data_IF_323169330571
#
_entry.id   IF_323169330571
#
_cell.length_a   1.000
_cell.length_b   1.000
_cell.length_c   1.000
_cell.angle_alpha   90.00
_cell.angle_beta   90.00
_cell.angle_gamma   90.00
#
_symmetry.space_group_name_H-M   'P 1'
#
loop_
_entity.id
_entity.type
_entity.pdbx_description
1 polymer ?
#
# COMPACT_ATOMS: atom_id res chain seq x y z
N UNK A 1 3.15 4.07 -1.99
CA UNK A 1 2.90 3.75 -0.63
C UNK A 1 3.47 4.59 0.15
N UNK A 2 3.17 4.21 1.25
CA UNK A 2 3.80 5.70 2.39
C UNK A 2 3.24 4.18 3.96
N UNK A 3 3.99 4.51 4.71
CA UNK A 3 4.84 4.06 5.90
C UNK A 3 3.75 4.42 6.55
N UNK A 4 3.02 3.85 7.59
CA UNK A 4 2.02 4.11 8.58
C UNK A 4 2.33 4.18 9.54
N UNK A 5 3.28 3.50 10.28
CA UNK A 5 3.94 3.24 11.47
C UNK A 5 5.11 4.33 11.39
N UNK A 6 5.21 5.15 12.59
CA UNK A 6 6.31 6.45 13.09
C UNK A 6 7.43 5.63 12.99
N UNK A 7 7.36 4.44 13.88
CA UNK A 7 8.72 3.56 14.26
C UNK A 7 9.10 3.07 12.89
N UNK A 8 8.89 3.05 11.92
CA UNK A 8 9.71 2.86 10.63
C UNK A 8 10.04 3.63 9.72
N UNK A 9 10.88 3.63 8.97
CA UNK A 9 11.23 4.46 7.52
C UNK A 9 10.38 5.22 6.95
N UNK A 10 9.89 6.26 7.05
CA UNK A 10 9.06 6.54 5.82
C UNK A 10 9.43 6.31 4.73
N UNK A 11 10.53 5.46 4.03
CA UNK A 11 10.99 4.87 2.79
C UNK A 11 10.55 3.59 2.72
N UNK A 12 10.63 2.73 3.60
CA UNK A 12 10.52 1.33 4.37
C UNK A 12 10.60 0.72 3.02
N UNK A 13 8.89 1.17 2.62
CA UNK A 13 8.28 0.07 1.34
C UNK A 13 9.24 0.16 -0.10
N UNK A 14 9.89 1.73 -0.46
CA UNK A 14 10.29 1.80 -1.87
C UNK A 14 11.85 1.36 -1.35
N UNK A 15 12.58 1.27 -0.19
CA UNK A 15 13.98 0.45 -0.13
C UNK A 15 13.66 -0.91 0.22
N UNK A 16 12.55 -1.87 0.29
CA UNK A 16 12.80 -2.99 0.29
C UNK A 16 12.53 -3.60 -0.92
N UNK A 17 11.64 -3.42 -1.70
CA UNK A 17 10.36 -3.68 -2.79
C UNK A 17 11.18 -3.11 -4.30
N UNK A 18 12.38 -2.99 -4.35
CA UNK A 18 13.39 -2.34 -5.50
C UNK A 18 13.91 -3.55 -6.36
N UNK A 19 13.54 -4.33 -7.62
CA UNK A 19 14.34 -5.31 -8.65
C UNK A 19 13.82 -4.90 -9.88
N UNK A 20 14.08 -5.55 -10.89
CA UNK A 20 14.07 -5.82 -12.64
C UNK A 20 12.47 -5.79 -12.63
N UNK A 21 11.67 -5.65 -14.11
CA UNK A 21 10.77 -5.36 -14.47
C UNK A 21 9.57 -5.02 -13.54
N UNK A 22 9.76 -4.30 -12.37
CA UNK A 22 8.71 -4.04 -11.45
C UNK A 22 8.25 -2.19 -11.29
N UNK A 23 7.18 -1.75 -10.97
CA UNK A 23 6.80 -0.51 -10.72
C UNK A 23 6.57 -0.04 -9.29
N UNK A 24 6.75 1.06 -8.37
CA UNK A 24 5.72 1.33 -7.34
C UNK A 24 5.60 3.02 -7.81
N UNK A 25 3.93 2.75 -7.82
CA UNK A 25 3.74 3.83 -7.23
C UNK A 25 3.37 4.71 -6.67
N UNK A 26 4.06 5.77 -6.46
CA UNK A 26 4.45 6.53 -5.09
C UNK A 26 3.66 7.55 -5.14
N UNK A 27 2.97 7.98 -4.16
CA UNK A 27 2.74 9.95 -4.06
C UNK A 27 4.28 10.41 -4.04
N UNK A 28 3.72 12.34 -4.38
CA UNK A 28 4.82 12.78 -4.44
C UNK A 28 5.76 12.99 -3.64
N UNK A 29 5.05 12.86 -2.04
CA UNK A 29 5.71 13.46 -1.00
C UNK A 29 6.57 12.13 -0.51
N UNK A 30 5.98 10.85 -0.58
CA UNK A 30 6.81 9.74 -0.41
C UNK A 30 8.57 9.31 -1.55
N UNK A 31 8.46 10.23 -3.25
CA UNK A 31 8.90 10.44 -3.72
C UNK A 31 10.61 11.08 -3.43
N UNK A 32 9.73 12.71 -2.39
CA UNK A 32 10.66 13.94 -1.89
C UNK A 32 11.59 12.96 -0.62
N UNK A 33 10.90 12.01 0.07
CA UNK A 33 11.86 11.76 0.85
C UNK A 33 12.45 10.54 0.74
N UNK A 34 12.12 9.69 -0.50
CA UNK A 34 13.18 8.75 -1.11
C UNK A 34 14.24 9.68 -1.58
N UNK A 35 13.81 10.49 -2.20
CA UNK A 35 14.92 12.09 -3.02
C UNK A 35 15.92 11.82 -1.21
N UNK A 36 15.89 12.66 -0.85
CA UNK A 36 16.43 13.14 0.78
C UNK A 36 17.27 11.88 1.19
N UNK A 37 16.46 10.71 1.21
CA UNK A 37 17.54 9.60 2.18
C UNK A 37 17.09 8.36 2.11
N UNK A 38 16.64 8.03 0.57
CA UNK A 38 16.33 6.46 0.37
C UNK A 38 17.42 6.09 0.03
N UNK A 39 17.39 4.62 -0.56
CA UNK A 39 19.06 3.95 -0.85
C UNK A 39 18.53 2.90 -2.36
N UNK A 40 19.17 3.04 -3.62
CA UNK A 40 18.86 2.46 -4.61
C UNK A 40 19.84 1.43 -4.66
N UNK A 41 19.01 0.27 -4.48
CA UNK A 41 19.83 -1.41 -4.02
C UNK A 41 18.63 -2.22 -4.36
N UNK A 42 19.23 -3.98 -5.06
CA UNK A 42 18.52 -4.68 -5.40
C UNK A 42 17.99 -5.42 -4.35
N UNK A 43 16.60 -5.42 -3.81
CA UNK A 43 16.17 -6.07 -2.71
C UNK A 43 14.89 -7.24 -2.60
N UNK A 44 14.55 -6.80 -4.03
CA UNK A 44 13.10 -7.40 -3.83
C UNK A 44 13.43 -9.36 -4.10
N UNK A 45 14.61 -9.93 -4.33
CA UNK A 45 14.66 -10.83 -4.32
C UNK A 45 15.68 -11.40 -3.31
N UNK A 46 15.97 -10.59 -2.04
CA UNK A 46 16.89 -10.75 -0.98
C UNK A 46 16.42 -11.35 0.31
N UNK A 47 16.08 -11.94 1.12
CA UNK A 47 15.58 -13.05 1.70
C UNK A 47 14.45 -13.42 1.43
N UNK A 48 14.17 -14.32 0.55
CA UNK A 48 12.64 -14.98 0.28
C UNK A 48 12.08 -16.08 1.22
N UNK A 49 13.38 -16.66 1.43
CA UNK A 49 13.36 -17.75 2.18
C UNK A 49 12.86 -17.64 3.83
N UNK A 50 13.52 -16.54 4.37
CA UNK A 50 12.91 -15.85 5.10
C UNK A 50 11.57 -15.26 5.30
N UNK A 51 11.42 -14.77 4.26
CA UNK A 51 9.77 -14.17 3.97
C UNK A 51 9.08 -15.28 4.01
N UNK A 52 9.31 -16.47 3.17
CA UNK A 52 8.29 -17.79 3.45
C UNK A 52 8.09 -18.10 4.29
N UNK A 53 9.45 -17.90 5.65
CA UNK A 53 9.38 -18.70 6.75
C UNK A 53 8.38 -17.66 7.96
N UNK A 54 8.69 -16.51 7.44
CA UNK A 54 7.65 -15.38 8.36
C UNK A 54 5.92 -15.85 8.10
N UNK A 55 5.63 -15.95 6.85
CA UNK A 55 4.11 -16.17 6.50
C UNK A 55 3.69 -17.61 7.00
N UNK A 56 4.87 -18.61 6.80
CA UNK A 56 4.64 -20.15 7.41
C UNK A 56 4.17 -19.66 9.19
N UNK A 57 4.99 -18.68 9.50
CA UNK A 57 4.99 -18.71 11.12
C UNK A 57 3.24 -18.01 11.57
N UNK A 58 3.23 -16.60 10.89
CA UNK A 58 2.02 -16.20 11.16
C UNK A 58 0.65 -17.47 11.25
N UNK A 59 0.98 -18.15 10.21
CA UNK A 59 -0.23 -19.29 10.50
C UNK A 59 -0.20 -20.28 11.96
N UNK A 60 1.45 -20.78 12.21
CA UNK A 60 1.32 -21.35 13.63
C UNK A 60 0.73 -20.59 14.55
N UNK A 61 0.98 -19.11 14.99
CA UNK A 61 0.07 -18.41 15.96
C UNK A 61 -1.30 -17.99 15.46
N UNK A 62 -2.00 -18.67 14.83
CA UNK A 62 -3.35 -18.37 14.65
C UNK A 62 -3.73 -17.60 13.49
N UNK A 63 -2.76 -16.49 12.95
CA UNK A 63 -3.29 -15.60 12.01
C UNK A 63 -3.45 -16.31 10.59
N UNK A 64 -4.83 -16.09 9.98
CA UNK A 64 -5.22 -16.69 8.44
C UNK A 64 -5.27 -15.34 7.75
N UNK A 65 -3.95 -15.50 7.25
CA UNK A 65 -3.82 -14.63 5.93
C UNK A 65 -4.40 -14.84 4.75
N UNK A 66 -4.95 -15.85 4.54
CA UNK A 66 -6.23 -15.73 3.51
C UNK A 66 -7.56 -15.03 3.46
N UNK A 67 -8.22 -15.65 5.06
CA UNK A 67 -9.18 -14.53 5.14
C UNK A 67 -8.86 -12.74 5.23
N UNK A 68 -7.59 -12.70 6.30
CA UNK A 68 -7.19 -11.16 6.00
C UNK A 68 -7.10 -11.00 4.48
N UNK A 69 -6.66 -11.51 3.88
CA UNK A 69 -6.57 -10.70 2.25
C UNK A 69 -7.88 -10.64 1.64
N UNK A 70 -8.92 -12.14 1.77
CA UNK A 70 -10.03 -11.55 1.17
C UNK A 70 -11.26 -10.17 2.27
N UNK A 71 -11.12 -10.59 3.45
CA UNK A 71 -11.45 -9.31 4.51
C UNK A 71 -11.08 -7.98 3.85
N UNK A 72 -9.55 -8.15 3.39
CA UNK A 72 -9.11 -6.56 2.68
C UNK A 72 -9.50 -6.10 1.28
N UNK A 73 -10.07 -7.41 0.04
CA UNK A 73 -10.38 -7.04 -1.13
C UNK A 73 -11.79 -6.74 -1.33
N UNK A 74 -12.75 -7.24 -0.23
CA UNK A 74 -14.34 -7.17 0.18
C UNK A 74 -14.02 -5.19 0.51
N UNK A 75 -13.34 -4.86 1.94
CA UNK A 75 -13.31 -3.47 1.84
C UNK A 75 -12.85 -2.78 1.36
N UNK A 76 -11.60 -3.22 0.52
CA UNK A 76 -11.64 -2.57 -0.75
C UNK A 76 -12.29 -1.63 -1.86
N UNK A 77 -12.64 -2.87 -2.35
CA UNK A 77 -13.85 -2.98 -3.09
C UNK A 77 -15.29 -1.84 -2.34
N UNK A 78 -15.41 -2.11 -1.79
CA UNK A 78 -16.35 -0.69 -0.55
C UNK A 78 -15.52 0.42 -0.39
N UNK A 79 -14.71 0.53 -0.65
CA UNK A 79 -13.98 1.91 -0.09
C UNK A 79 -14.01 3.09 -1.34
N UNK A 80 -14.00 1.98 -2.17
CA UNK A 80 -13.67 2.29 -3.98
C UNK A 80 -15.46 3.06 -4.94
N UNK A 81 -16.02 2.25 -4.12
CA UNK A 81 -17.87 2.53 -4.56
C UNK A 81 -18.01 3.81 -3.55
N UNK A 82 -17.78 3.70 -2.55
CA UNK A 82 -18.22 4.98 -1.35
C UNK A 82 -17.79 6.07 -1.77
N UNK A 83 -16.35 5.95 -2.31
CA UNK A 83 -14.81 7.04 -2.90
C UNK A 83 -15.83 7.77 -4.00
N UNK A 84 -16.44 6.63 -4.94
CA UNK A 84 -17.15 7.13 -6.15
C UNK A 84 -19.07 7.80 -6.00
N UNK A 85 -19.17 7.52 -5.11
CA UNK A 85 -20.68 7.83 -4.44
C UNK A 85 -20.22 9.54 -4.04
N UNK A 86 -19.79 9.70 -2.98
CA UNK A 86 -19.37 11.00 -2.71
C UNK A 86 -18.81 11.83 -3.89
N UNK A 87 -17.81 11.37 -4.69
CA UNK A 87 -17.41 12.29 -6.33
C UNK A 87 -18.84 12.35 -6.91
N UNK A 88 -20.15 11.70 -7.09
CA UNK A 88 -21.03 12.07 -7.89
C UNK A 88 -21.81 13.13 -6.77
N UNK A 89 -22.08 13.01 -5.89
CA UNK A 89 -23.01 14.03 -4.69
C UNK A 89 -22.19 14.88 -5.07
N UNK A 90 -21.26 15.25 -5.22
CA UNK A 90 -20.26 16.25 -5.10
C UNK A 90 -20.48 17.09 -6.25
N UNK A 91 -20.59 16.70 -7.35
CA UNK A 91 -20.67 16.60 -9.10
C UNK A 91 -22.49 17.46 -8.91
N UNK A 92 -23.18 16.75 -8.34
CA UNK A 92 -24.55 17.21 -8.27
C UNK A 92 -24.88 18.11 -7.62
N UNK A 93 -24.24 18.33 -6.39
CA UNK A 93 -24.42 19.49 -5.54
C UNK A 93 -23.59 20.84 -6.17
N UNK A 94 -22.75 20.74 -6.47
CA UNK A 94 -21.98 21.70 -7.79
C UNK A 94 -22.89 22.01 -9.21
N UNK A 95 -23.86 21.41 -9.66
CA UNK A 95 -24.58 21.29 -11.09
C UNK A 95 -25.56 21.77 -10.12
N UNK A 96 -26.39 22.16 -9.23
CA UNK A 96 -27.42 22.54 -7.90
C UNK A 96 -27.35 23.71 -7.89
N UNK A 97 -25.97 24.55 -7.84
CA UNK A 97 -25.54 25.89 -7.01
C UNK A 97 -25.39 26.64 -8.71
N UNK A 98 -25.03 25.85 -9.37
CA UNK A 98 -24.89 26.58 -11.12
C UNK A 98 -26.20 26.97 -12.10
N UNK A 99 -27.01 26.12 -12.12
CA UNK A 99 -28.13 26.14 -12.58
C UNK A 99 -29.17 26.59 -11.73
#
# INVERSE_FOLDING_TARGET
QSTKNPDYSDVKYVDELMGPDTVNTLPKETIDLFLDHGKVRDTLNKGVAEAKQALNDLKKVGIDLDAITEQLQVDGVKAFRDSFDQLLGALEEKCRHFG
#
